data_IF_508218093476
#
_entry.id   IF_508218093476
#
_cell.length_a   1.000
_cell.length_b   1.000
_cell.length_c   1.000
_cell.angle_alpha   90.00
_cell.angle_beta   90.00
_cell.angle_gamma   90.00
#
_symmetry.space_group_name_H-M   'P 1'
#
loop_
_entity.id
_entity.type
_entity.pdbx_description
1 polymer ?
#
# COMPACT_ATOMS: atom_id res chain seq x y z
N UNK A 1 1.29 9.04 -10.39
CA UNK A 1 1.28 8.33 -9.24
C UNK A 1 2.33 8.76 -8.50
N UNK A 2 3.91 9.17 -8.66
CA UNK A 2 5.30 9.09 -7.97
C UNK A 2 4.78 10.95 -7.12
N UNK A 3 5.14 11.97 -8.27
CA UNK A 3 4.48 13.05 -7.90
C UNK A 3 3.23 13.08 -6.42
N UNK A 4 2.37 12.36 -7.08
CA UNK A 4 1.76 12.82 -6.15
C UNK A 4 1.72 12.00 -4.39
N UNK A 5 2.34 11.00 -4.55
CA UNK A 5 3.15 10.35 -3.46
C UNK A 5 3.92 11.15 -2.44
N UNK A 6 4.76 12.33 -3.42
CA UNK A 6 6.14 12.47 -2.73
C UNK A 6 5.21 13.71 -2.42
N UNK A 7 3.96 14.21 -2.49
CA UNK A 7 3.21 15.36 -2.11
C UNK A 7 2.51 15.04 -0.93
N UNK A 8 2.16 13.83 -0.99
CA UNK A 8 1.25 13.29 0.01
C UNK A 8 2.54 13.41 1.44
N UNK A 9 3.62 12.74 1.09
CA UNK A 9 4.59 12.71 2.15
C UNK A 9 5.22 13.79 2.71
N UNK A 10 5.32 14.97 1.66
CA UNK A 10 6.26 16.16 2.02
C UNK A 10 4.70 16.47 2.89
N UNK A 11 3.66 16.89 2.72
CA UNK A 11 2.37 17.75 3.92
C UNK A 11 2.40 16.96 4.86
N UNK A 12 2.86 15.60 5.13
CA UNK A 12 3.12 15.11 6.57
C UNK A 12 4.07 15.14 7.20
N UNK A 13 5.33 15.61 6.48
CA UNK A 13 6.49 16.14 6.93
C UNK A 13 7.49 15.29 6.56
N UNK A 14 7.69 14.25 6.12
CA UNK A 14 8.05 12.89 6.05
C UNK A 14 9.42 13.04 4.66
N UNK A 15 10.69 13.50 5.66
CA UNK A 15 11.54 13.63 4.19
C UNK A 15 11.80 11.70 3.58
N UNK A 16 11.90 11.54 2.64
CA UNK A 16 12.31 10.06 2.43
C UNK A 16 12.59 9.77 0.83
N UNK A 17 13.64 8.95 0.08
CA UNK A 17 13.92 8.46 -1.02
C UNK A 17 12.60 7.81 -1.62
N UNK A 18 12.10 7.77 -2.75
CA UNK A 18 11.07 6.66 -3.33
C UNK A 18 11.69 6.45 -4.25
N UNK A 19 11.92 4.71 -3.90
CA UNK A 19 12.15 4.12 -5.05
C UNK A 19 10.43 3.21 -5.54
N UNK A 20 10.90 3.07 -7.12
CA UNK A 20 9.78 2.91 -7.74
C UNK A 20 9.74 1.53 -8.53
N UNK A 21 8.78 0.66 -8.29
CA UNK A 21 9.24 -0.45 -8.93
C UNK A 21 7.85 -1.11 -9.64
N UNK A 22 8.10 -1.92 -10.30
CA UNK A 22 6.83 -2.66 -11.25
C UNK A 22 6.64 -3.82 -10.39
N UNK A 23 5.41 -4.56 -10.55
CA UNK A 23 4.84 -5.84 -9.58
C UNK A 23 5.77 -6.95 -10.07
N UNK A 24 5.98 -7.18 -10.93
CA UNK A 24 6.61 -8.07 -11.51
C UNK A 24 7.87 -8.70 -10.73
N UNK A 25 8.92 -6.75 -10.61
CA UNK A 25 9.78 -7.19 -9.97
C UNK A 25 9.81 -7.06 -8.50
N UNK A 26 8.67 -6.80 -8.06
CA UNK A 26 8.47 -6.62 -6.21
C UNK A 26 8.74 -7.57 -5.46
N UNK A 27 8.90 -8.85 -5.70
CA UNK A 27 9.28 -10.04 -4.66
C UNK A 27 10.44 -9.73 -4.11
N UNK A 28 11.79 -9.51 -5.04
CA UNK A 28 13.15 -9.85 -4.76
C UNK A 28 13.29 -8.33 -3.37
N UNK A 29 12.86 -7.33 -4.18
CA UNK A 29 12.61 -5.59 -3.51
C UNK A 29 11.99 -5.88 -2.13
N UNK A 30 11.02 -6.76 -1.68
CA UNK A 30 10.26 -6.77 -0.74
C UNK A 30 10.90 -7.62 0.10
N UNK A 31 12.63 -8.11 -0.18
CA UNK A 31 13.35 -8.59 1.02
C UNK A 31 14.02 -7.30 1.39
N UNK A 32 14.64 -5.99 0.61
CA UNK A 32 14.90 -5.13 1.47
C UNK A 32 14.54 -4.30 2.46
N UNK A 33 15.66 -3.98 2.94
CA UNK A 33 14.45 -3.04 4.45
C UNK A 33 13.89 -1.76 3.92
N UNK A 34 12.80 -1.79 3.30
CA UNK A 34 11.97 -0.54 3.70
C UNK A 34 11.78 -0.09 4.46
N UNK A 35 11.35 1.36 4.72
CA UNK A 35 10.47 1.77 5.99
C UNK A 35 9.13 1.55 5.50
N UNK A 36 8.65 2.14 4.40
CA UNK A 36 7.23 2.11 3.83
C UNK A 36 6.87 1.86 2.51
N UNK A 37 5.92 1.38 2.43
CA UNK A 37 5.48 1.09 0.99
C UNK A 37 4.54 1.35 0.29
N UNK A 38 4.31 1.65 -1.15
CA UNK A 38 3.46 2.83 -1.52
C UNK A 38 2.55 1.89 -2.71
N UNK A 39 1.17 1.17 -2.91
CA UNK A 39 0.57 0.49 -3.64
C UNK A 39 -0.23 1.05 -4.52
N UNK A 40 -0.05 0.77 -5.97
CA UNK A 40 -0.90 1.67 -6.54
C UNK A 40 -1.44 0.52 -7.73
N UNK A 41 -2.73 -0.05 -8.33
CA UNK A 41 -3.17 -1.30 -8.91
C UNK A 41 -2.05 -2.21 -9.23
N UNK A 42 -2.03 -3.00 -7.74
CA UNK A 42 -1.46 -3.90 -7.34
C UNK A 42 -2.95 -4.88 -6.81
N UNK A 43 -2.13 -6.19 -6.95
CA UNK A 43 -3.00 -7.47 -6.80
C UNK A 43 -3.62 -7.56 -5.37
N UNK A 44 -4.98 -7.93 -4.92
CA UNK A 44 -5.27 -7.52 -3.73
C UNK A 44 -4.36 -8.98 -2.62
N UNK A 45 -3.72 -9.91 -3.20
CA UNK A 45 -3.18 -11.02 -2.88
C UNK A 45 -1.27 -10.21 -1.96
N UNK A 46 -1.15 -9.74 -3.27
CA UNK A 46 -0.06 -8.60 -2.92
C UNK A 46 -0.02 -7.63 -1.80
N UNK A 47 -1.34 -6.64 -2.16
CA UNK A 47 -1.69 -5.79 -0.96
C UNK A 47 -1.98 -6.44 0.69
N UNK A 48 -2.10 -7.19 0.81
CA UNK A 48 -2.54 -8.34 2.05
C UNK A 48 -1.37 -8.68 2.61
N UNK A 49 -0.36 -8.79 1.35
CA UNK A 49 1.42 -9.56 1.64
C UNK A 49 2.26 -8.21 2.40
N UNK A 50 1.60 -6.91 1.75
CA UNK A 50 2.65 -5.53 2.04
C UNK A 50 1.72 -5.54 3.34
N UNK A 51 0.62 -5.16 3.48
CA UNK A 51 0.09 -4.84 4.81
C UNK A 51 0.27 -5.37 6.20
N UNK A 52 0.73 -6.97 6.07
CA UNK A 52 1.06 -7.34 6.97
C UNK A 52 2.34 -7.65 7.06
N UNK A 53 3.44 -6.85 6.53
CA UNK A 53 4.52 -6.81 6.45
C UNK A 53 5.00 -5.56 7.00
N UNK A 54 4.31 -4.55 6.48
CA UNK A 54 4.61 -3.15 6.78
C UNK A 54 3.49 -2.62 7.53
N UNK A 55 3.26 -3.09 9.00
CA UNK A 55 2.03 -2.58 9.73
C UNK A 55 2.29 -1.37 10.01
N UNK A 56 0.98 -0.74 9.53
CA UNK A 56 0.97 0.54 9.87
C UNK A 56 1.77 1.70 9.23
N UNK A 57 2.79 1.24 8.07
CA UNK A 57 3.79 1.69 7.02
C UNK A 57 3.15 1.38 5.75
N UNK A 58 1.76 1.08 5.17
CA UNK A 58 1.67 0.87 4.34
C UNK A 58 0.67 1.48 3.47
N UNK A 59 1.28 2.12 2.05
CA UNK A 59 0.43 3.32 1.33
C UNK A 59 -0.62 2.57 0.28
N UNK A 60 -2.00 2.99 0.71
CA UNK A 60 -2.62 2.19 -0.65
C UNK A 60 -3.26 3.87 -1.33
N UNK A 61 -3.61 3.75 -2.44
CA UNK A 61 -4.02 4.56 -3.48
C UNK A 61 -5.59 4.19 -3.35
N UNK A 62 -5.91 5.19 -2.84
CA UNK A 62 -7.94 5.31 -3.24
C UNK A 62 -8.61 5.82 -4.53
N UNK A 63 -8.28 4.86 -5.15
CA UNK A 63 -9.01 5.79 -6.91
C UNK A 63 -10.55 6.81 -6.66
N UNK A 64 -11.35 6.51 -5.36
CA UNK A 64 -12.38 7.59 -5.44
C UNK A 64 -11.83 8.79 -4.77
N UNK A 65 -10.96 8.88 -4.34
CA UNK A 65 -10.40 9.87 -3.33
C UNK A 65 -8.80 10.29 -4.07
N UNK A 66 -8.32 10.01 -4.94
CA UNK A 66 -7.56 10.67 -6.08
C UNK A 66 -6.21 10.90 -5.07
N UNK A 67 -6.15 9.86 -4.08
CA UNK A 67 -5.14 10.35 -2.64
C UNK A 67 -4.46 8.90 -2.06
N UNK A 68 -3.14 9.16 -1.60
CA UNK A 68 -2.69 7.78 -1.31
C UNK A 68 -3.06 8.21 0.17
N UNK A 69 -3.05 7.39 1.23
CA UNK A 69 -3.21 6.64 2.69
C UNK A 69 -3.30 5.43 2.92
N UNK A 70 -2.58 5.60 4.14
CA UNK A 70 -2.57 4.62 5.22
C UNK A 70 -3.53 3.44 5.12
N UNK A 71 -3.24 2.20 4.88
CA UNK A 71 -3.92 1.63 4.40
C UNK A 71 -3.86 0.10 5.49
N UNK A 72 -5.65 -0.51 5.72
CA UNK A 72 -5.34 -1.93 6.52
C UNK A 72 -6.22 -2.83 5.24
N UNK A 73 -5.46 -3.88 5.19
CA UNK A 73 -5.83 -4.57 4.06
C UNK A 73 -6.49 -6.08 4.83
N UNK A 74 -7.41 -6.16 5.13
CA UNK A 74 -8.73 -7.20 6.24
C UNK A 74 -9.18 -8.72 4.74
N UNK A 75 -8.46 -9.73 4.80
CA UNK A 75 -9.14 -10.62 4.43
C UNK A 75 -10.76 -11.24 5.22
N UNK A 76 -11.78 -10.80 4.33
CA UNK A 76 -13.01 -11.27 5.13
C UNK A 76 -13.74 -12.81 4.96
N UNK A 77 -13.99 -12.94 3.87
CA UNK A 77 -14.37 -14.64 3.65
C UNK A 77 -13.98 -15.19 1.80
N UNK A 78 -14.55 -16.53 2.71
CA UNK A 78 -14.13 -17.37 0.57
C UNK A 78 -15.78 -17.14 0.21
N UNK A 79 -16.03 -16.68 -0.78
CA UNK A 79 -17.55 -16.56 -1.24
C UNK A 79 -17.24 -17.26 -2.86
N UNK A 80 -17.84 -18.84 -2.56
CA UNK A 80 -18.05 -19.25 -3.85
C UNK A 80 -16.67 -19.76 -4.41
N UNK A 81 -15.59 -20.21 -3.83
CA UNK A 81 -14.37 -20.12 -3.68
C UNK A 81 -13.10 -19.01 -4.20
N UNK A 82 -13.72 -17.94 -3.58
CA UNK A 82 -12.84 -16.95 -3.87
C UNK A 82 -12.61 -16.02 -2.57
N UNK A 83 -11.32 -15.38 -2.48
CA UNK A 83 -11.18 -14.91 -1.19
C UNK A 83 -11.33 -13.81 -1.14
N UNK A 84 -12.20 -12.72 -0.58
CA UNK A 84 -13.13 -11.46 -0.19
C UNK A 84 -11.80 -10.78 0.58
N UNK A 85 -11.16 -9.65 -0.18
CA UNK A 85 -10.69 -8.60 0.75
C UNK A 85 -11.38 -7.43 0.91
N UNK A 86 -10.85 -6.62 2.00
CA UNK A 86 -11.49 -5.22 2.21
C UNK A 86 -10.11 -4.46 2.20
N UNK A 87 -10.17 -3.12 1.37
CA UNK A 87 -8.83 -2.40 1.78
C UNK A 87 -9.65 -0.86 2.26
N UNK A 88 -8.85 -0.11 3.52
CA UNK A 88 -9.83 0.50 4.17
C UNK A 88 -9.03 1.75 4.49
N UNK A 89 -8.83 3.27 4.42
CA UNK A 89 -7.53 4.00 5.08
C UNK A 89 -7.85 3.55 6.78
N UNK A 90 -6.73 4.15 7.22
CA UNK A 90 -6.29 3.99 8.96
C UNK A 90 -6.66 5.26 8.71
N UNK A 91 -7.60 5.86 9.91
CA UNK A 91 -7.73 7.28 10.52
C UNK A 91 -6.56 7.54 11.24
N UNK A 92 -5.50 8.30 11.55
CA UNK A 92 -4.97 9.09 11.41
C UNK A 92 -5.42 10.12 12.59
N UNK A 93 -5.62 9.99 13.93
CA UNK A 93 -6.07 10.66 14.49
C UNK A 93 -5.32 11.85 14.79
#
# INVERSE_FOLDING_TARGET
>A
MVKLLTHTLNEAGIDCTIETCAIFNAKAQLEEEYDMVAGYHIDTDVELSFCQKFVNKYLHFFDSHHCFSFANVTKREEMGGYNVYTISPISVN
#
